data_IF_281629893160
#
_entry.id   IF_281629893160
#
_cell.length_a   1.000
_cell.length_b   1.000
_cell.length_c   1.000
_cell.angle_alpha   90.00
_cell.angle_beta   90.00
_cell.angle_gamma   90.00
#
_symmetry.space_group_name_H-M   'P 1'
#
loop_
_entity.id
_entity.type
_entity.pdbx_description
1 polymer ?
#
# COMPACT_ATOMS: atom_id res chain seq x y z
N UNK A 1 -18.90 11.46 -8.28
CA UNK A 1 -17.75 11.92 -9.68
C UNK A 1 -16.17 11.68 -8.78
N UNK A 2 -15.24 10.90 -9.67
CA UNK A 2 -14.47 10.74 -9.07
C UNK A 2 -13.54 12.15 -9.82
N UNK A 3 -13.01 12.30 -9.02
CA UNK A 3 -11.92 14.36 -9.51
C UNK A 3 -10.67 13.89 -9.71
N UNK A 4 -9.67 14.29 -10.56
CA UNK A 4 -8.85 13.42 -11.08
C UNK A 4 -7.65 15.15 -10.65
N UNK A 5 -6.19 14.74 -10.15
CA UNK A 5 -5.98 16.76 -10.52
C UNK A 5 -5.57 16.84 -12.12
N UNK A 6 -5.54 18.37 -12.57
CA UNK A 6 -4.83 18.11 -13.22
C UNK A 6 -3.43 17.72 -13.76
N UNK A 7 -2.75 17.87 -14.81
CA UNK A 7 -1.37 17.25 -15.16
C UNK A 7 -0.52 18.27 -14.97
N UNK A 8 0.39 18.29 -13.77
CA UNK A 8 1.18 19.12 -13.34
C UNK A 8 0.31 20.15 -12.37
N UNK A 9 -0.88 19.70 -11.58
CA UNK A 9 -1.12 20.46 -10.10
C UNK A 9 -0.67 19.95 -9.29
N UNK A 10 0.04 20.64 -8.10
CA UNK A 10 0.36 20.57 -7.09
C UNK A 10 -0.49 19.64 -6.08
N UNK A 11 -0.18 18.66 -5.66
CA UNK A 11 -1.02 17.33 -4.79
C UNK A 11 -0.03 17.16 -3.60
N UNK A 12 -0.79 17.80 -2.11
CA UNK A 12 -0.53 17.62 -1.56
C UNK A 12 -0.39 16.03 -0.06
N UNK A 13 0.49 14.84 -0.14
CA UNK A 13 -0.45 13.75 0.46
C UNK A 13 -0.04 13.74 1.42
N UNK A 14 -0.78 13.26 2.72
CA UNK A 14 -0.88 13.12 4.09
C UNK A 14 -0.86 11.89 4.14
N UNK A 15 -0.02 11.28 5.21
CA UNK A 15 0.37 9.86 5.85
C UNK A 15 0.22 9.32 6.81
N UNK A 16 -0.20 8.62 7.79
CA UNK A 16 -0.19 7.98 8.70
C UNK A 16 -0.42 6.88 9.66
N UNK A 17 0.22 6.31 10.31
CA UNK A 17 -0.24 4.63 10.88
C UNK A 17 -1.33 5.41 11.86
N UNK A 18 -2.23 4.21 11.57
CA UNK A 18 -3.60 4.46 12.47
C UNK A 18 -3.31 2.84 13.34
N UNK A 19 -3.09 2.24 12.69
CA UNK A 19 -2.67 1.11 13.46
C UNK A 19 -1.31 0.35 13.57
N UNK A 20 -0.06 -0.43 14.23
CA UNK A 20 0.58 -1.36 14.58
C UNK A 20 -0.09 -3.02 15.61
N UNK A 21 0.34 -3.90 14.28
CA UNK A 21 0.11 -4.94 14.88
C UNK A 21 1.46 -5.91 14.86
N UNK A 22 1.37 -6.97 15.93
CA UNK A 22 2.46 -7.98 16.01
C UNK A 22 3.11 -8.40 14.24
N UNK A 23 2.87 -8.68 13.65
CA UNK A 23 2.97 -8.84 11.75
C UNK A 23 2.84 -8.02 10.93
N UNK A 24 1.95 -6.60 11.29
CA UNK A 24 1.41 -5.93 10.43
C UNK A 24 0.73 -4.48 10.86
N UNK A 25 1.46 -3.72 10.18
CA UNK A 25 0.97 -1.79 10.33
C UNK A 25 0.47 -1.53 9.20
N UNK A 26 -0.74 -0.57 9.76
CA UNK A 26 -1.97 0.02 8.90
C UNK A 26 -1.34 1.41 8.55
N UNK A 27 -1.50 1.87 7.16
CA UNK A 27 -1.23 3.13 7.07
C UNK A 27 -2.18 3.85 6.00
N UNK A 28 -2.48 4.85 6.19
CA UNK A 28 -3.91 5.86 5.61
C UNK A 28 -2.75 7.09 4.76
N UNK A 29 -3.62 7.54 3.93
CA UNK A 29 -2.63 7.75 3.08
C UNK A 29 -4.17 8.75 2.79
N UNK A 30 -3.98 9.98 2.14
CA UNK A 30 -5.09 11.37 2.08
C UNK A 30 -4.42 12.39 0.76
N UNK A 31 -5.25 12.33 -0.41
CA UNK A 31 -4.38 13.12 -1.36
C UNK A 31 -5.63 14.27 -1.02
N UNK A 32 -4.75 15.65 -1.60
CA UNK A 32 -5.53 17.05 -1.43
C UNK A 32 -5.14 17.69 -2.22
N UNK A 33 -6.15 18.55 -3.16
CA UNK A 33 -5.59 18.84 -4.56
C UNK A 33 -4.93 20.52 -3.79
N UNK A 34 -4.61 21.03 -4.97
CA UNK A 34 -4.38 22.35 -4.70
C UNK A 34 -4.98 23.69 -3.86
N UNK A 35 -6.63 23.42 -4.22
CA UNK A 35 -7.64 24.11 -3.81
C UNK A 35 -7.90 23.74 -1.88
N UNK A 36 -7.23 22.67 -1.67
CA UNK A 36 -7.00 22.70 -0.55
C UNK A 36 -8.29 21.27 -0.18
N UNK A 37 -9.01 20.58 -1.52
CA UNK A 37 -9.96 19.99 -1.18
C UNK A 37 -9.31 18.04 -1.69
N UNK A 38 -9.84 17.41 -0.26
CA UNK A 38 -9.79 15.92 -0.50
C UNK A 38 -10.33 15.11 -2.15
N UNK A 39 -9.35 14.76 -3.09
CA UNK A 39 -9.90 14.24 -3.98
C UNK A 39 -9.92 12.54 -4.03
N UNK A 40 -8.87 12.09 -2.70
CA UNK A 40 -8.90 10.59 -2.58
C UNK A 40 -7.91 9.80 -1.03
N UNK A 41 -8.63 8.70 -0.75
CA UNK A 41 -8.09 7.89 -0.04
C UNK A 41 -7.05 6.99 -0.26
N UNK A 42 -6.58 6.38 0.23
CA UNK A 42 -6.06 5.21 0.14
C UNK A 42 -5.12 4.26 1.55
N UNK A 43 -4.95 3.22 1.33
CA UNK A 43 -4.88 2.74 2.76
C UNK A 43 -3.71 1.18 2.37
N UNK A 44 -2.44 1.16 3.41
CA UNK A 44 -1.76 0.32 2.67
C UNK A 44 -1.42 -1.15 3.58
N UNK A 45 -1.17 -2.01 3.93
CA UNK A 45 -0.69 -2.59 5.07
C UNK A 45 1.05 -3.17 4.94
N UNK A 46 1.41 -2.82 5.80
CA UNK A 46 3.14 -3.25 5.96
C UNK A 46 3.18 -4.35 6.83
N UNK A 47 4.39 -5.22 5.75
CA UNK A 47 5.24 -5.95 6.86
C UNK A 47 6.40 -6.05 7.13
N UNK A 48 7.24 -6.60 8.08
CA UNK A 48 8.74 -6.18 7.85
C UNK A 48 8.67 -8.13 7.46
N UNK A 49 9.83 -8.05 6.99
CA UNK A 49 10.69 -9.40 6.04
C UNK A 49 12.04 -9.40 6.71
N UNK A 50 12.62 -10.37 7.66
CA UNK A 50 13.89 -10.66 7.11
C UNK A 50 14.68 -10.45 6.57
N UNK A 51 15.88 -9.94 6.37
CA UNK A 51 16.35 -9.84 5.10
C UNK A 51 17.24 -11.18 4.56
N UNK A 52 18.02 -11.46 5.68
CA UNK A 52 18.39 -13.04 5.04
C UNK A 52 17.58 -13.89 5.42
N UNK A 53 16.94 -14.46 6.30
CA UNK A 53 16.17 -15.81 6.12
C UNK A 53 15.07 -15.56 5.30
N UNK A 54 14.73 -14.52 4.48
CA UNK A 54 13.54 -13.91 3.72
C UNK A 54 11.78 -14.22 4.39
N UNK A 55 11.86 -14.33 5.62
CA UNK A 55 10.88 -14.77 6.40
C UNK A 55 10.11 -13.68 7.14
N UNK A 56 8.52 -13.18 7.52
CA UNK A 56 8.30 -12.40 8.12
C UNK A 56 8.88 -12.64 9.19
N UNK A 57 9.19 -11.44 10.14
CA UNK A 57 9.58 -10.70 11.36
C UNK A 57 8.50 -10.07 12.20
N UNK A 58 8.75 -10.37 13.75
CA UNK A 58 7.68 -9.85 14.70
C UNK A 58 8.23 -8.22 14.50
N UNK A 59 7.39 -7.50 14.32
CA UNK A 59 7.30 -5.74 14.65
C UNK A 59 7.56 -5.41 16.27
N UNK A 60 8.39 -4.24 16.29
CA UNK A 60 8.30 -3.49 17.57
C UNK A 60 7.10 -2.42 17.74
N UNK A 61 6.26 -3.81 18.53
CA UNK A 61 4.59 -2.96 18.50
C UNK A 61 5.08 -1.65 19.48
N UNK A 62 6.00 -1.80 21.08
CA UNK A 62 6.13 -0.54 21.48
C UNK A 62 6.86 0.25 21.03
N UNK A 63 7.58 0.16 20.20
CA UNK A 63 8.38 1.49 19.73
C UNK A 63 7.89 2.22 18.37
N UNK A 64 7.08 1.34 17.73
CA UNK A 64 6.26 1.90 16.46
C UNK A 64 4.76 1.98 17.17
N UNK A 65 4.28 1.90 18.20
CA UNK A 65 3.01 2.61 19.40
C UNK A 65 3.03 3.77 18.97
N UNK A 66 4.38 4.18 19.44
CA UNK A 66 4.73 5.63 19.61
C UNK A 66 4.43 6.65 18.15
N UNK A 67 4.06 6.05 17.47
CA UNK A 67 3.52 6.96 15.55
C UNK A 67 2.53 6.87 15.30
N UNK A 68 1.55 5.86 16.08
CA UNK A 68 0.43 6.03 15.83
C UNK A 68 -0.89 7.08 16.13
N UNK A 69 -1.39 7.55 15.28
CA UNK A 69 -2.31 8.84 15.20
C UNK A 69 -3.57 8.34 15.37
N UNK A 70 -4.58 9.31 16.32
CA UNK A 70 -6.24 9.16 16.22
C UNK A 70 -6.45 9.69 15.08
N UNK A 71 -6.08 10.12 13.96
CA UNK A 71 -6.67 10.69 12.72
C UNK A 71 -7.69 9.32 11.92
N UNK A 72 -8.46 9.53 11.60
CA UNK A 72 -9.82 8.62 11.22
C UNK A 72 -9.54 8.44 9.54
N UNK A 73 -9.26 7.15 9.89
CA UNK A 73 -9.38 6.62 8.01
C UNK A 73 -10.52 5.94 7.44
N UNK A 74 -11.12 7.11 6.43
CA UNK A 74 -12.35 6.14 6.30
C UNK A 74 -12.20 5.06 5.02
N UNK A 75 -11.32 4.58 4.68
CA UNK A 75 -11.09 3.13 3.90
C UNK A 75 -10.91 2.17 4.84
N UNK A 76 -11.88 1.34 5.16
CA UNK A 76 -11.98 -0.06 5.76
C UNK A 76 -10.50 -0.66 5.18
N UNK A 77 -10.22 -1.50 6.39
CA UNK A 77 -9.22 -2.36 6.27
C UNK A 77 -9.23 -3.31 5.22
N UNK A 78 -8.22 -3.55 4.46
CA UNK A 78 -8.64 -4.57 3.11
C UNK A 78 -8.36 -6.33 4.30
N UNK A 79 -9.68 -6.46 3.36
CA UNK A 79 -10.17 -8.18 3.87
C UNK A 79 -8.96 -8.88 3.00
N UNK A 80 -8.86 -10.34 4.10
CA UNK A 80 -8.18 -11.26 3.35
C UNK A 80 -8.78 -12.28 2.24
N UNK A 81 -7.83 -11.64 1.17
CA UNK A 81 -8.05 -12.47 -0.29
C UNK A 81 -8.05 -13.84 -0.54
N UNK A 82 -9.59 -13.83 -1.10
CA UNK A 82 -9.55 -15.49 -0.99
C UNK A 82 -9.03 -15.83 -2.17
N UNK A 83 -8.57 -17.36 -1.91
CA UNK A 83 -7.48 -18.13 -2.31
C UNK A 83 -8.59 -18.71 -3.86
N UNK A 84 -7.67 -18.09 -4.70
CA UNK A 84 -8.27 -18.73 -6.44
C UNK A 84 -7.96 -19.94 -6.47
N UNK A 85 -9.14 -21.00 -6.65
CA UNK A 85 -9.07 -22.11 -7.48
C UNK A 85 -8.15 -22.46 -8.56
N UNK A 86 -6.84 -22.88 -8.44
CA UNK A 86 -6.37 -23.19 -10.06
C UNK A 86 -6.87 -24.13 -11.24
N UNK A 87 -8.27 -24.09 -11.40
CA UNK A 87 -8.96 -25.02 -12.37
C UNK A 87 -8.68 -24.42 -13.97
N UNK A 88 -8.10 -23.48 -14.06
CA UNK A 88 -7.94 -22.86 -15.50
C UNK A 88 -6.32 -23.11 -15.53
N UNK A 89 -5.89 -23.44 -16.66
CA UNK A 89 -4.77 -23.15 -17.57
C UNK A 89 -4.57 -21.99 -17.76
N UNK A 90 -3.41 -21.06 -16.89
CA UNK A 90 -2.70 -19.95 -17.03
C UNK A 90 -2.33 -19.82 -18.27
N UNK A 91 -2.44 -18.20 -18.77
CA UNK A 91 -1.80 -17.81 -20.00
C UNK A 91 -0.01 -17.99 -19.55
N UNK A 92 0.60 -18.19 -20.47
CA UNK A 92 2.29 -18.09 -20.34
C UNK A 92 1.79 -16.48 -20.62
N UNK A 93 3.23 -16.04 -20.18
CA UNK A 93 3.57 -14.43 -20.54
C UNK A 93 4.77 -14.48 -20.26
N UNK A 94 5.52 -14.04 -21.54
CA UNK A 94 7.34 -14.27 -21.44
C UNK A 94 7.59 -12.42 -20.63
N UNK A 95 8.15 -12.14 -19.81
CA UNK A 95 8.34 -11.11 -19.17
C UNK A 95 9.54 -10.42 -19.83
N UNK A 96 9.58 -9.30 -20.56
CA UNK A 96 9.87 -8.41 -21.48
C UNK A 96 11.09 -7.43 -20.52
N UNK A 97 11.97 -6.63 -20.80
CA UNK A 97 13.03 -5.86 -19.75
C UNK A 97 12.17 -4.35 -19.40
N UNK A 98 10.70 -4.41 -20.25
CA UNK A 98 10.03 -2.88 -20.39
C UNK A 98 8.78 -3.25 -18.70
N UNK A 99 8.95 -4.76 -18.39
CA UNK A 99 8.18 -4.99 -17.53
C UNK A 99 8.56 -4.98 -16.18
N UNK A 100 9.78 -4.47 -16.34
CA UNK A 100 11.13 -4.72 -14.83
C UNK A 100 10.40 -2.99 -14.42
N UNK A 101 10.59 -2.91 -12.68
CA UNK A 101 11.02 -1.73 -12.32
C UNK A 101 12.77 -1.77 -11.89
N UNK A 102 12.78 -0.65 -11.21
CA UNK A 102 14.18 0.01 -11.22
C UNK A 102 14.79 -0.94 -10.26
N UNK A 103 14.31 -1.75 -9.49
CA UNK A 103 14.75 -3.04 -8.63
C UNK A 103 14.92 -4.25 -9.61
N UNK A 104 14.29 -4.28 -10.46
CA UNK A 104 14.03 -5.85 -11.64
C UNK A 104 13.38 -6.81 -11.11
N UNK A 105 12.60 -6.04 -10.67
CA UNK A 105 11.19 -6.83 -10.19
C UNK A 105 10.04 -6.64 -11.25
N UNK A 106 9.21 -7.67 -11.41
CA UNK A 106 7.40 -7.86 -12.23
C UNK A 106 6.99 -6.09 -12.05
N UNK A 107 7.12 -5.20 -12.80
CA UNK A 107 6.35 -4.36 -12.29
C UNK A 107 4.28 -4.94 -12.07
N UNK A 108 3.99 -4.46 -10.85
CA UNK A 108 2.42 -5.03 -11.16
C UNK A 108 1.45 -4.15 -11.68
N UNK A 109 1.90 -3.22 -12.30
CA UNK A 109 1.35 -1.51 -13.16
C UNK A 109 0.99 -1.70 -14.66
N UNK A 110 1.97 -3.16 -15.08
CA UNK A 110 1.58 -2.94 -16.64
C UNK A 110 0.87 -4.04 -16.71
#
# INVERSE_FOLDING_TARGET
MIEYPAMSEPITLYTWVDEVGRLFTSRCFELVNAGGKTFGYARSIWAAIDVETRRPTLLDVAGLSAYVTDRPCPIEKPGKIAAVEQDTEGFPYIIKYSDLDINGHLNSIK
#
